data_IF_430835432833
#
_entry.id   IF_430835432833
#
_cell.length_a   1.000
_cell.length_b   1.000
_cell.length_c   1.000
_cell.angle_alpha   90.00
_cell.angle_beta   90.00
_cell.angle_gamma   90.00
#
_symmetry.space_group_name_H-M   'P 1'
#
loop_
_entity.id
_entity.type
_entity.pdbx_description
1 polymer ?
#
# COMPACT_ATOMS: atom_id res chain seq x y z
N UNK A 1 8.30 6.82 14.81
CA UNK A 1 7.54 8.27 14.23
C UNK A 1 6.25 8.31 13.50
N UNK A 2 5.22 9.13 14.02
CA UNK A 2 3.57 8.81 12.95
C UNK A 2 4.15 8.75 11.68
N UNK A 3 3.90 7.47 10.99
CA UNK A 3 3.75 7.37 9.62
C UNK A 3 2.45 7.22 8.96
N UNK A 4 2.06 7.57 7.63
CA UNK A 4 0.84 7.24 6.88
C UNK A 4 1.30 6.24 6.33
N UNK A 5 2.23 5.56 5.30
CA UNK A 5 2.76 4.81 5.21
C UNK A 5 2.46 3.46 5.65
N UNK A 6 2.89 3.63 6.73
CA UNK A 6 3.16 2.29 7.92
C UNK A 6 1.66 1.83 8.40
N UNK A 7 0.69 3.35 8.51
CA UNK A 7 -1.05 2.86 8.80
C UNK A 7 -1.13 2.33 7.39
N UNK A 8 -1.20 2.51 6.58
CA UNK A 8 -1.50 1.80 5.27
C UNK A 8 -1.17 0.52 5.17
N UNK A 9 0.15 0.10 5.32
CA UNK A 9 1.02 -1.22 5.31
C UNK A 9 0.44 -1.75 6.92
N UNK A 10 0.20 -1.40 8.05
CA UNK A 10 -0.54 -2.28 9.11
C UNK A 10 -1.51 -2.43 8.42
N UNK A 11 -2.58 -1.87 8.07
CA UNK A 11 -4.31 -2.19 7.90
C UNK A 11 -4.16 -3.61 6.88
N UNK A 12 -3.01 -3.13 5.81
CA UNK A 12 -2.75 -4.51 4.60
C UNK A 12 -2.71 -5.26 5.30
N UNK A 13 -1.52 -5.64 6.26
CA UNK A 13 -0.99 -6.19 7.37
C UNK A 13 -2.32 -7.09 7.66
N UNK A 14 -2.82 -6.81 8.65
CA UNK A 14 -4.00 -7.09 9.31
C UNK A 14 -5.10 -7.69 8.85
N UNK A 15 -5.51 -6.89 7.59
CA UNK A 15 -6.58 -7.66 6.36
C UNK A 15 -6.44 -8.26 5.29
N UNK A 16 -5.34 -8.80 5.28
CA UNK A 16 -4.97 -9.64 4.13
C UNK A 16 -3.78 -10.49 4.73
N UNK A 17 -3.13 -10.22 5.03
CA UNK A 17 -2.39 -11.20 5.44
C UNK A 17 -2.25 -12.49 7.11
N UNK A 18 -3.05 -11.41 7.64
CA UNK A 18 -3.27 -12.58 9.44
C UNK A 18 -4.76 -12.84 9.32
N UNK A 19 -5.26 -14.08 9.89
CA UNK A 19 -6.60 -14.58 10.18
C UNK A 19 -6.66 -13.54 11.27
N UNK A 20 -7.92 -12.46 11.20
CA UNK A 20 -8.08 -11.70 12.00
C UNK A 20 -9.13 -11.63 12.12
N UNK A 21 -10.13 -12.17 13.55
CA UNK A 21 -11.76 -11.57 13.41
C UNK A 21 -12.53 -10.69 13.66
N UNK A 22 -13.98 -10.53 13.82
CA UNK A 22 -14.84 -9.70 14.29
C UNK A 22 -15.48 -9.81 15.07
N UNK A 23 -15.14 -9.20 15.97
CA UNK A 23 -16.19 -9.40 17.09
C UNK A 23 -15.85 -7.80 18.26
N UNK A 24 -17.15 -7.46 18.68
CA UNK A 24 -17.02 -6.09 19.73
C UNK A 24 -16.48 -5.99 21.01
N UNK A 25 -17.12 -7.93 21.81
CA UNK A 25 -16.76 -7.69 22.69
C UNK A 25 -15.63 -8.11 22.85
N UNK A 26 -14.69 -8.86 22.40
CA UNK A 26 -13.15 -9.21 22.73
C UNK A 26 -12.22 -8.18 21.41
N UNK A 27 -13.31 -7.34 21.49
CA UNK A 27 -12.08 -6.18 20.12
C UNK A 27 -10.44 -5.76 20.35
N UNK A 28 -10.18 -6.09 21.40
CA UNK A 28 -8.60 -5.70 22.04
C UNK A 28 -7.76 -7.27 21.67
N UNK A 29 -8.46 -8.13 21.26
CA UNK A 29 -7.11 -9.62 21.12
C UNK A 29 -6.83 -9.20 19.82
N UNK A 30 -6.09 -8.49 19.72
CA UNK A 30 -5.42 -8.07 18.15
C UNK A 30 -4.30 -8.87 18.11
N UNK A 31 -4.27 -10.32 17.29
CA UNK A 31 -3.10 -11.24 17.11
C UNK A 31 -3.81 -11.86 16.23
N UNK A 32 -2.83 -12.51 15.43
CA UNK A 32 -3.04 -13.85 14.62
C UNK A 32 -4.00 -14.92 15.33
N UNK A 33 -5.08 -15.52 15.08
CA UNK A 33 -5.91 -15.62 15.96
C UNK A 33 -6.76 -15.06 16.81
N UNK A 34 -7.13 -13.94 16.30
CA UNK A 34 -8.10 -13.45 17.40
C UNK A 34 -8.62 -12.47 16.81
N UNK A 35 -9.64 -10.97 17.30
CA UNK A 35 -10.58 -10.84 17.20
C UNK A 35 -10.20 -9.37 17.51
N UNK A 36 -10.96 -8.60 16.29
CA UNK A 36 -11.09 -6.57 16.36
C UNK A 36 -12.27 -6.34 15.94
N UNK A 37 -12.90 -5.04 16.39
CA UNK A 37 -14.07 -4.35 15.44
C UNK A 37 -13.85 -3.26 14.95
N UNK A 38 -14.28 -2.59 14.21
CA UNK A 38 -13.80 -1.50 12.88
C UNK A 38 -12.80 -0.34 13.79
N UNK A 39 -13.39 -0.31 14.92
CA UNK A 39 -12.30 0.99 15.67
C UNK A 39 -11.29 0.25 16.13
N UNK A 40 -11.33 -0.63 17.01
CA UNK A 40 -10.36 -1.02 17.60
C UNK A 40 -9.20 -1.63 16.70
N UNK A 41 -9.65 -2.43 15.41
CA UNK A 41 -8.30 -2.80 14.45
C UNK A 41 -7.66 -0.77 13.82
N UNK A 42 -8.17 0.22 13.58
CA UNK A 42 -8.15 1.65 12.92
C UNK A 42 -6.99 1.77 14.06
N UNK A 43 -7.57 1.70 15.81
CA UNK A 43 -6.62 2.58 16.95
C UNK A 43 -5.48 1.24 16.88
N UNK A 44 -5.22 0.27 16.46
CA UNK A 44 -4.05 -0.98 16.54
C UNK A 44 -3.66 -0.42 15.77
N UNK A 45 -3.56 -0.35 14.49
CA UNK A 45 -2.77 -0.24 13.03
C UNK A 45 -2.30 1.36 13.38
N UNK A 46 -2.62 2.48 14.18
CA UNK A 46 -2.44 3.86 14.31
C UNK A 46 -1.37 4.06 15.35
N UNK A 47 -1.82 2.86 15.90
CA UNK A 47 -0.31 2.83 17.40
C UNK A 47 0.66 2.10 16.67
N UNK A 48 0.96 0.97 16.18
CA UNK A 48 1.59 0.03 15.57
C UNK A 48 2.56 1.42 14.46
N UNK A 49 1.65 2.54 13.83
CA UNK A 49 2.42 3.06 12.83
C UNK A 49 2.96 4.26 13.93
N UNK A 50 2.63 4.71 14.95
CA UNK A 50 3.30 5.44 15.89
C UNK A 50 2.86 6.67 15.61
N UNK A 51 1.26 6.62 15.55
CA UNK A 51 0.72 7.82 15.84
C UNK A 51 -0.06 7.66 17.42
N UNK A 52 0.15 8.83 17.70
CA UNK A 52 -0.60 8.96 19.37
C UNK A 52 -2.62 9.02 18.80
N UNK A 53 -3.11 7.99 19.79
CA UNK A 53 -4.36 8.05 19.22
C UNK A 53 -5.30 8.46 20.85
N UNK A 54 -4.28 9.10 21.45
CA UNK A 54 -4.90 9.10 23.25
C UNK A 54 -5.99 8.25 23.37
N UNK A 55 -7.09 8.83 24.07
CA UNK A 55 -8.22 7.87 24.58
C UNK A 55 -8.86 7.30 23.81
N UNK A 56 -8.60 7.28 22.94
CA UNK A 56 -9.66 6.65 21.33
C UNK A 56 -9.93 5.40 21.79
N UNK A 57 -10.78 4.71 21.98
CA UNK A 57 -11.55 3.79 22.38
C UNK A 57 -12.51 3.38 21.51
N UNK A 58 -13.10 3.49 20.86
CA UNK A 58 -14.41 3.35 19.89
C UNK A 58 -14.50 4.57 18.77
N UNK A 59 -15.52 4.18 17.91
CA UNK A 59 -15.92 5.25 16.92
C UNK A 59 -16.26 6.63 17.18
N UNK A 60 -17.13 7.19 17.91
CA UNK A 60 -18.00 8.31 18.30
C UNK A 60 -16.86 9.24 19.25
N UNK A 61 -15.58 8.37 19.63
CA UNK A 61 -14.66 9.20 20.24
C UNK A 61 -13.06 9.55 19.28
N UNK A 62 -13.23 9.15 18.49
CA UNK A 62 -11.95 8.95 17.29
C UNK A 62 -11.51 10.24 16.96
N UNK A 63 -12.95 11.18 16.59
CA UNK A 63 -12.62 12.28 15.98
C UNK A 63 -12.10 13.40 16.75
N UNK A 64 -12.56 13.35 18.16
CA UNK A 64 -12.19 14.40 19.24
C UNK A 64 -10.51 13.78 19.88
N UNK A 65 -10.26 12.72 19.90
CA UNK A 65 -9.10 12.20 20.41
C UNK A 65 -7.78 12.55 19.02
N UNK A 66 -8.42 12.01 18.03
CA UNK A 66 -7.46 12.47 16.68
C UNK A 66 -7.04 13.87 16.42
N UNK A 67 -8.30 14.46 16.23
CA UNK A 67 -8.16 16.24 15.60
C UNK A 67 -6.93 16.70 16.69
N UNK A 68 -7.27 16.52 18.41
CA UNK A 68 -6.23 16.93 19.02
C UNK A 68 -4.53 17.08 18.67
N UNK A 69 -4.45 15.70 17.74
CA UNK A 69 -3.18 15.18 17.43
C UNK A 69 -2.65 15.37 16.09
N UNK A 70 -3.91 16.99 15.54
CA UNK A 70 -2.54 17.02 14.36
C UNK A 70 -3.33 16.58 12.88
N UNK A 71 -4.54 15.51 13.38
CA UNK A 71 -5.51 15.08 12.13
C UNK A 71 -6.59 16.49 12.12
N UNK A 72 -7.09 16.79 10.91
CA UNK A 72 -7.86 17.45 10.73
C UNK A 72 -9.59 16.97 9.97
N UNK A 73 -10.76 17.15 10.26
CA UNK A 73 -11.70 16.50 10.32
C UNK A 73 -12.38 17.33 9.23
N UNK A 74 -12.19 16.69 7.75
CA UNK A 74 -12.63 17.21 6.42
C UNK A 74 -13.78 16.45 6.03
N UNK A 75 -15.15 17.05 5.66
CA UNK A 75 -16.33 16.66 5.12
C UNK A 75 -16.60 15.44 4.24
N UNK A 76 -17.08 14.58 3.93
CA UNK A 76 -17.13 13.77 3.19
C UNK A 76 -17.23 13.98 1.84
N UNK A 77 -16.61 14.61 1.19
CA UNK A 77 -16.37 15.28 0.04
C UNK A 77 -16.44 14.19 -1.34
N UNK A 78 -16.46 12.98 -0.91
CA UNK A 78 -16.63 11.85 -2.06
C UNK A 78 -15.36 11.47 -2.53
N UNK A 79 -13.87 12.24 -1.88
CA UNK A 79 -12.38 12.25 -2.55
C UNK A 79 -11.66 12.07 -1.29
N UNK A 80 -11.57 10.76 -0.76
CA UNK A 80 -10.71 10.42 0.29
C UNK A 80 -9.31 10.52 -0.36
N UNK A 81 -8.10 10.25 0.40
CA UNK A 81 -6.81 10.52 0.14
C UNK A 81 -6.02 8.97 1.25
N UNK A 82 -5.34 8.44 0.07
CA UNK A 82 -4.35 7.38 0.92
C UNK A 82 -4.41 7.66 2.42
N UNK A 83 -4.57 6.89 3.35
CA UNK A 83 -4.52 6.98 4.87
C UNK A 83 -5.63 7.91 5.73
N UNK A 84 -6.53 8.47 4.66
CA UNK A 84 -7.34 8.65 5.46
C UNK A 84 -8.29 8.13 6.07
N UNK A 85 -8.69 8.46 7.38
CA UNK A 85 -9.65 7.33 7.88
C UNK A 85 -11.38 7.80 7.60
N UNK A 86 -12.22 6.38 7.19
CA UNK A 86 -13.19 7.30 6.65
C UNK A 86 -14.03 7.14 7.83
N UNK A 87 -15.07 7.72 8.40
CA UNK A 87 -15.33 7.68 9.73
C UNK A 87 -16.90 8.42 9.53
N UNK A 88 -17.93 7.30 10.27
CA UNK A 88 -19.03 7.04 10.50
C UNK A 88 -18.83 7.50 11.96
N UNK A 89 -19.35 8.46 13.18
CA UNK A 89 -19.30 8.90 14.45
C UNK A 89 -20.13 7.65 15.28
N UNK A 90 -21.16 6.92 14.64
CA UNK A 90 -21.63 6.15 15.53
C UNK A 90 -21.37 4.88 15.00
N UNK A 91 -21.48 4.44 14.04
CA UNK A 91 -21.62 3.03 13.21
C UNK A 91 -20.25 2.36 12.82
N UNK A 92 -19.85 3.29 11.81
CA UNK A 92 -18.19 2.45 11.56
C UNK A 92 -17.46 3.45 10.85
N UNK A 93 -15.85 2.79 10.85
CA UNK A 93 -14.45 3.39 10.82
C UNK A 93 -13.88 2.64 10.01
N UNK A 94 -13.46 2.94 8.70
CA UNK A 94 -12.43 2.26 7.90
C UNK A 94 -11.24 3.09 7.47
N UNK A 95 -10.30 2.74 7.24
CA UNK A 95 -8.95 3.38 6.54
C UNK A 95 -8.98 3.21 4.80
N UNK A 96 -8.96 4.69 4.21
CA UNK A 96 -8.66 4.59 2.50
C UNK A 96 -7.51 4.29 2.46
N UNK A 97 -6.94 3.09 1.77
CA UNK A 97 -5.83 2.47 1.44
C UNK A 97 -4.88 3.51 -0.08
N UNK A 98 -5.96 3.92 -0.58
CA UNK A 98 -5.76 4.48 -2.28
C UNK A 98 -6.11 3.75 -2.83
N UNK A 99 -6.18 4.37 -4.74
CA UNK A 99 -6.22 3.39 -5.67
C UNK A 99 -7.44 2.72 -5.43
N UNK A 100 -8.46 3.55 -4.78
CA UNK A 100 -10.42 3.03 -5.06
C UNK A 100 -10.03 2.20 -4.01
N UNK A 101 -9.66 1.30 -2.92
CA UNK A 101 -9.32 0.92 -2.06
C UNK A 101 -9.77 1.41 -0.58
N UNK A 102 -10.40 0.44 0.48
CA UNK A 102 -10.41 0.40 1.58
C UNK A 102 -10.01 -0.86 2.37
N UNK A 103 -9.48 -0.46 3.60
CA UNK A 103 -9.25 -1.44 5.24
C UNK A 103 -10.36 -1.50 5.65
N UNK A 104 -11.17 -2.53 6.33
CA UNK A 104 -11.55 -2.55 7.29
C UNK A 104 -12.40 -3.75 8.08
N UNK A 105 -12.68 -3.67 9.10
CA UNK A 105 -13.17 -4.65 10.08
C UNK A 105 -14.80 -4.69 9.53
N UNK A 106 -15.50 -5.56 9.45
CA UNK A 106 -17.11 -5.43 9.46
C UNK A 106 -17.96 -5.78 10.42
N UNK A 107 -18.03 -7.30 9.83
CA UNK A 107 -18.99 -8.27 11.20
C UNK A 107 -18.59 -9.89 11.36
N UNK A 108 -18.81 -10.21 12.07
CA UNK A 108 -18.36 -11.89 12.53
C UNK A 108 -18.97 -12.67 11.06
N UNK A 109 -18.48 -14.02 11.33
CA UNK A 109 -19.02 -14.93 10.20
C UNK A 109 -20.37 -15.22 10.29
N UNK A 110 -21.24 -15.04 11.27
CA UNK A 110 -22.85 -15.19 11.08
C UNK A 110 -23.42 -13.51 10.66
N UNK A 111 -22.70 -12.51 10.38
CA UNK A 111 -23.04 -11.38 9.72
C UNK A 111 -23.50 -10.44 10.99
N UNK A 112 -23.09 -10.88 11.94
CA UNK A 112 -23.51 -10.15 13.37
C UNK A 112 -22.19 -9.52 13.87
N UNK A 113 -22.35 -8.52 14.69
CA UNK A 113 -21.31 -7.75 15.88
C UNK A 113 -20.78 -8.37 16.50
N UNK A 114 -21.11 -9.42 17.24
CA UNK A 114 -20.60 -10.33 18.66
C UNK A 114 -20.90 -11.89 18.42
N UNK A 115 -20.25 -12.76 19.57
CA UNK A 115 -20.67 -13.84 19.51
C UNK A 115 -19.87 -14.52 18.49
N UNK A 116 -19.07 -14.52 17.41
CA UNK A 116 -18.51 -15.46 16.18
C UNK A 116 -17.30 -16.37 17.22
N UNK A 117 -16.81 -16.37 16.20
CA UNK A 117 -15.53 -17.42 16.48
C UNK A 117 -14.34 -16.25 16.46
N UNK A 118 -12.94 -16.84 17.36
CA UNK A 118 -11.85 -15.45 17.14
C UNK A 118 -11.34 -16.29 15.93
N UNK A 119 -10.39 -15.66 15.18
CA UNK A 119 -9.84 -15.58 13.99
C UNK A 119 -10.83 -14.89 12.52
N UNK A 120 -10.42 -14.90 11.47
CA UNK A 120 -11.39 -14.51 10.39
C UNK A 120 -11.77 -16.27 10.07
N UNK A 121 -13.16 -16.48 10.19
CA UNK A 121 -13.27 -17.93 9.01
C UNK A 121 -13.77 -17.56 7.68
N UNK A 122 -14.49 -16.47 7.60
CA UNK A 122 -14.97 -16.09 6.19
C UNK A 122 -14.10 -15.76 5.15
N UNK A 123 -13.00 -15.34 5.36
CA UNK A 123 -11.91 -14.35 4.89
C UNK A 123 -12.34 -13.23 4.42
N UNK A 124 -13.59 -12.49 4.91
CA UNK A 124 -13.74 -11.56 5.05
C UNK A 124 -14.57 -10.43 6.28
N UNK A 125 -14.20 -10.93 7.35
CA UNK A 125 -14.80 -10.35 8.42
C UNK A 125 -13.21 -9.07 8.90
N UNK A 126 -12.05 -9.22 8.68
CA UNK A 126 -10.85 -8.18 8.51
C UNK A 126 -10.79 -8.24 6.45
N UNK A 127 -10.81 -7.16 6.17
CA UNK A 127 -10.85 -7.43 4.59
C UNK A 127 -10.47 -5.71 4.27
N UNK A 128 -9.80 -6.01 2.71
CA UNK A 128 -10.12 -5.02 1.77
C UNK A 128 -10.77 -4.99 0.60
N UNK A 129 -11.45 -3.45 0.56
CA UNK A 129 -12.39 -4.17 -0.70
C UNK A 129 -12.46 -2.91 -1.35
N UNK A 130 -13.33 -2.67 -2.56
CA UNK A 130 -13.40 -1.43 -3.48
C UNK A 130 -13.49 -0.29 -2.51
N UNK A 131 -13.37 0.83 -2.73
CA UNK A 131 -14.25 2.27 -2.08
C UNK A 131 -15.53 2.18 -2.27
N UNK A 132 -16.49 1.94 -1.56
CA UNK A 132 -17.92 2.23 -1.07
C UNK A 132 -18.44 3.45 -0.58
N UNK A 133 -19.40 4.26 -1.31
CA UNK A 133 -19.88 5.58 -0.50
C UNK A 133 -20.67 4.92 0.77
N UNK A 134 -20.40 4.60 2.14
CA UNK A 134 -21.32 4.51 2.89
C UNK A 134 -21.58 6.18 3.91
N UNK A 135 -22.79 5.84 4.81
CA UNK A 135 -23.00 7.68 5.50
C UNK A 135 -21.63 7.46 6.14
N UNK A 136 -20.74 8.41 5.62
CA UNK A 136 -19.11 8.66 6.30
C UNK A 136 -20.08 10.21 6.44
N UNK A 137 -19.33 10.43 8.06
CA UNK A 137 -19.60 11.82 7.91
C UNK A 137 -18.57 13.01 8.26
N UNK A 138 -17.27 12.52 8.22
CA UNK A 138 -16.09 13.05 7.68
C UNK A 138 -14.71 11.94 7.21
N UNK A 139 -13.57 12.79 6.74
CA UNK A 139 -12.77 11.74 6.73
C UNK A 139 -11.62 12.58 7.43
N UNK A 140 -11.19 11.75 8.39
CA UNK A 140 -10.09 12.12 9.22
C UNK A 140 -8.71 12.49 8.61
N UNK A 141 -7.85 13.40 8.44
CA UNK A 141 -6.71 13.45 7.28
C UNK A 141 -5.53 13.82 8.42
N UNK A 142 -4.66 13.19 8.31
CA UNK A 142 -3.52 14.07 9.22
C UNK A 142 -2.66 15.15 8.81
N UNK A 143 -2.38 15.86 9.39
CA UNK A 143 -1.93 17.19 8.97
C UNK A 143 -0.51 17.54 9.89
N UNK A 144 -0.19 17.24 10.76
CA UNK A 144 0.73 17.18 11.53
C UNK A 144 2.47 17.13 10.83
N UNK A 145 3.40 17.84 11.53
CA UNK A 145 4.48 17.90 11.16
C UNK A 145 4.88 16.74 10.82
N UNK A 146 5.25 16.72 10.00
CA UNK A 146 6.17 15.40 9.27
C UNK A 146 7.42 15.93 9.99
N UNK A 147 8.60 15.59 11.16
CA UNK A 147 9.76 15.17 10.53
C UNK A 147 9.91 14.67 9.29
N UNK A 148 10.35 15.27 8.80
CA UNK A 148 10.81 14.17 7.04
C UNK A 148 12.36 13.30 7.39
N UNK A 149 11.63 12.50 8.08
CA UNK A 149 12.77 11.47 7.33
C UNK A 149 12.23 11.09 6.41
N UNK A 150 12.68 11.31 5.63
CA UNK A 150 12.89 11.04 4.14
C UNK A 150 13.54 9.41 4.29
N UNK A 151 11.81 8.89 3.86
CA UNK A 151 11.51 7.32 3.20
C UNK A 151 10.34 7.49 2.55
N UNK A 152 10.87 8.10 1.47
CA UNK A 152 10.42 7.36 -0.06
C UNK A 152 9.79 6.16 0.06
N UNK A 153 8.08 6.37 0.27
CA UNK A 153 7.15 5.27 -0.21
C UNK A 153 6.14 5.59 -1.12
N UNK A 154 6.87 5.71 -2.51
CA UNK A 154 5.71 4.47 -3.24
C UNK A 154 4.12 4.79 -3.33
N UNK A 155 3.45 5.30 -3.48
CA UNK A 155 2.68 5.39 -4.29
C UNK A 155 2.59 4.83 -5.40
N UNK A 156 1.75 3.30 -5.70
CA UNK A 156 1.65 3.50 -6.34
C UNK A 156 1.21 4.00 -7.90
N UNK A 157 1.75 4.23 -8.49
CA UNK A 157 1.58 4.09 -10.02
C UNK A 157 2.02 2.87 -10.32
N UNK A 158 1.32 1.79 -11.35
CA UNK A 158 1.88 0.50 -11.87
C UNK A 158 3.34 0.63 -11.68
N UNK A 159 3.33 -0.63 -11.40
CA UNK A 159 5.32 -1.46 -11.01
C UNK A 159 5.42 -1.84 -12.87
N UNK A 160 6.01 -0.43 -13.15
CA UNK A 160 6.75 -0.41 -14.76
C UNK A 160 8.33 -1.04 -14.48
N UNK A 161 8.69 -2.16 -14.26
CA UNK A 161 10.13 -2.23 -13.58
C UNK A 161 10.81 -1.30 -15.29
N UNK A 162 11.73 -0.29 -14.43
CA UNK A 162 12.32 0.30 -15.60
C UNK A 162 13.90 0.35 -15.21
N UNK A 163 14.69 -0.07 -16.21
CA UNK A 163 16.36 -0.58 -15.90
C UNK A 163 17.14 0.03 -17.45
N UNK A 164 18.04 1.23 -17.02
CA UNK A 164 19.39 1.29 -18.12
C UNK A 164 20.05 -0.20 -18.08
N UNK A 165 20.44 -0.87 -19.19
CA UNK A 165 21.68 -1.92 -19.27
C UNK A 165 21.88 -1.56 -20.28
N UNK A 166 23.31 -2.77 -20.34
CA UNK A 166 24.53 -2.46 -21.58
C UNK A 166 25.56 -3.54 -21.06
N UNK A 167 26.46 -3.86 -22.18
CA UNK A 167 27.84 -5.15 -21.58
C UNK A 167 28.98 -3.46 -21.56
N UNK A 168 28.80 -2.56 -21.91
CA UNK A 168 30.06 -1.51 -21.64
C UNK A 168 29.20 -0.28 -21.32
N UNK A 169 30.05 0.53 -20.20
CA UNK A 169 28.98 1.71 -19.66
C UNK A 169 27.91 2.73 -20.27
N UNK A 170 28.68 3.17 -22.20
CA UNK A 170 27.93 3.02 -23.32
C UNK A 170 28.10 2.90 -24.32
N UNK A 171 28.73 1.72 -24.80
CA UNK A 171 28.24 0.74 -25.67
C UNK A 171 27.41 -0.25 -25.84
N UNK A 172 26.03 0.15 -26.60
CA UNK A 172 24.99 -0.64 -26.77
C UNK A 172 23.97 -0.34 -25.77
N UNK A 173 23.89 0.26 -24.95
CA UNK A 173 23.11 0.78 -23.87
C UNK A 173 21.52 0.67 -23.66
N UNK A 174 20.68 0.26 -23.57
CA UNK A 174 19.29 -0.23 -23.55
C UNK A 174 18.01 0.14 -22.47
N UNK A 175 17.47 0.87 -22.53
CA UNK A 175 16.21 1.56 -21.64
C UNK A 175 15.10 0.13 -21.58
N UNK A 176 14.65 -0.24 -20.85
CA UNK A 176 13.35 -1.23 -20.93
C UNK A 176 12.57 -0.85 -19.69
N UNK A 177 11.35 -0.83 -19.98
CA UNK A 177 9.94 -0.12 -19.56
C UNK A 177 9.01 -1.45 -18.53
N UNK A 178 9.73 -2.70 -19.07
CA UNK A 178 9.21 -3.81 -18.44
C UNK A 178 7.87 -4.59 -19.70
N UNK A 179 7.41 -3.24 -20.43
CA UNK A 179 6.40 -3.52 -20.89
C UNK A 179 6.69 -3.90 -22.30
N UNK A 180 7.43 -2.78 -22.67
CA UNK A 180 7.83 -2.66 -24.58
C UNK A 180 9.19 -3.21 -24.80
N UNK A 181 9.58 -3.80 -26.06
CA UNK A 181 10.81 -3.85 -26.46
C UNK A 181 11.79 -3.19 -26.29
N UNK A 182 13.23 -2.94 -25.79
CA UNK A 182 14.09 -2.47 -25.08
C UNK A 182 14.79 -1.68 -26.32
N UNK A 183 14.37 -0.38 -26.01
CA UNK A 183 14.95 0.93 -27.22
C UNK A 183 16.68 0.61 -26.61
N UNK A 184 17.47 1.09 -27.75
CA UNK A 184 18.87 1.39 -27.52
C UNK A 184 18.71 3.09 -27.33
N UNK A 185 19.30 3.29 -26.21
CA UNK A 185 20.46 4.53 -25.86
C UNK A 185 21.70 5.25 -26.65
N UNK A 186 21.37 6.11 -27.73
CA UNK A 186 22.37 6.21 -28.79
C UNK A 186 23.24 7.57 -28.01
N UNK A 187 22.98 8.23 -27.27
CA UNK A 187 23.50 9.77 -26.31
C UNK A 187 23.38 9.47 -25.31
N UNK A 188 24.57 9.76 -24.43
CA UNK A 188 24.19 10.23 -23.09
C UNK A 188 23.53 10.97 -22.12
N UNK A 189 23.12 12.10 -23.20
CA UNK A 189 21.66 12.97 -23.19
C UNK A 189 20.35 12.32 -22.64
N UNK A 190 20.22 11.18 -23.66
CA UNK A 190 19.05 10.58 -23.84
C UNK A 190 19.12 9.71 -22.23
N UNK A 191 20.04 8.87 -22.06
CA UNK A 191 20.08 7.91 -20.35
C UNK A 191 19.83 9.36 -19.72
N UNK A 192 20.45 10.59 -19.41
CA UNK A 192 20.20 12.03 -18.87
C UNK A 192 18.70 12.21 -18.95
N UNK A 193 18.03 12.17 -19.74
CA UNK A 193 16.78 12.83 -19.35
C UNK A 193 15.69 11.70 -19.26
N UNK A 194 16.07 10.37 -19.76
CA UNK A 194 15.37 9.29 -19.20
C UNK A 194 15.61 9.01 -17.55
N UNK A 195 16.99 9.50 -16.95
CA UNK A 195 17.09 9.32 -15.47
C UNK A 195 16.53 10.38 -14.83
N UNK A 196 16.56 11.40 -15.53
CA UNK A 196 15.82 12.96 -14.77
C UNK A 196 14.17 12.16 -14.78
N UNK A 197 13.74 11.96 -15.81
CA UNK A 197 12.09 11.54 -16.21
C UNK A 197 11.89 10.50 -15.06
N UNK A 198 12.71 9.46 -14.70
CA UNK A 198 12.66 8.12 -14.00
C UNK A 198 12.46 8.76 -12.38
N UNK A 199 13.34 9.72 -11.92
CA UNK A 199 13.69 10.28 -10.63
C UNK A 199 12.50 11.35 -10.12
N UNK A 200 12.21 12.10 -10.88
CA UNK A 200 11.11 12.60 -11.09
C UNK A 200 9.69 11.77 -10.67
N UNK A 201 9.40 10.87 -11.54
CA UNK A 201 8.17 10.02 -11.77
C UNK A 201 8.65 8.74 -10.71
N UNK A 202 9.77 8.36 -10.41
CA UNK A 202 9.68 7.30 -8.88
C UNK A 202 10.10 7.84 -7.48
N UNK A 203 10.82 8.92 -7.81
CA UNK A 203 11.56 9.31 -6.50
C UNK A 203 12.87 8.80 -6.58
N UNK A 204 13.58 7.51 -6.91
CA UNK A 204 14.37 7.09 -7.49
C UNK A 204 15.40 6.82 -8.45
N UNK A 205 17.03 6.57 -8.52
CA UNK A 205 17.54 6.92 -9.52
C UNK A 205 17.09 5.34 -10.43
N UNK A 206 17.41 6.25 -11.43
CA UNK A 206 17.33 4.63 -12.60
C UNK A 206 18.19 3.74 -12.33
N UNK A 207 18.25 2.06 -11.84
CA UNK A 207 18.79 1.32 -11.91
C UNK A 207 19.89 0.82 -13.09
N UNK A 208 21.38 0.83 -12.88
CA UNK A 208 21.80 0.76 -14.32
C UNK A 208 22.91 -0.52 -13.89
N UNK A 209 22.36 -1.72 -14.70
CA UNK A 209 22.24 -2.97 -14.70
C UNK A 209 23.66 -3.25 -15.52
N UNK A 210 24.87 -3.64 -15.23
CA UNK A 210 25.71 -4.48 -16.68
C UNK A 210 25.56 -5.66 -16.30
N UNK A 211 25.43 -6.39 -17.81
CA UNK A 211 25.02 -7.96 -17.97
C UNK A 211 26.24 -8.79 -18.95
N UNK A 212 26.74 -9.35 -18.29
CA UNK A 212 27.86 -10.11 -19.20
C UNK A 212 27.27 -10.66 -20.52
N UNK A 213 28.44 -10.95 -21.08
CA UNK A 213 27.62 -11.53 -22.78
C UNK A 213 26.46 -12.83 -23.06
N UNK A 214 26.64 -13.79 -22.12
CA UNK A 214 25.72 -14.65 -21.93
C UNK A 214 24.48 -14.17 -21.27
N UNK A 215 24.47 -13.14 -20.43
CA UNK A 215 23.75 -12.89 -19.43
C UNK A 215 22.50 -11.78 -20.18
N UNK A 216 23.60 -11.11 -21.10
CA UNK A 216 22.52 -10.05 -21.86
C UNK A 216 21.54 -10.31 -22.94
N UNK A 217 21.98 -11.20 -23.56
CA UNK A 217 21.08 -12.29 -24.69
C UNK A 217 20.07 -13.02 -23.74
N UNK A 218 20.53 -13.65 -22.84
CA UNK A 218 19.22 -14.55 -22.18
C UNK A 218 18.40 -13.29 -21.55
N UNK A 219 18.31 -12.02 -21.06
CA UNK A 219 17.97 -11.02 -20.80
C UNK A 219 17.16 -10.29 -21.55
N UNK A 220 17.76 -9.97 -22.92
CA UNK A 220 17.07 -9.17 -24.08
C UNK A 220 15.88 -10.53 -24.47
N UNK A 221 16.48 -11.59 -24.61
CA UNK A 221 14.96 -12.71 -25.13
C UNK A 221 13.93 -12.86 -23.92
N UNK A 222 14.02 -12.60 -22.63
CA UNK A 222 12.79 -12.18 -21.93
C UNK A 222 11.99 -11.14 -22.24
N UNK A 223 12.78 -10.54 -22.14
CA UNK A 223 12.21 -8.55 -22.11
C UNK A 223 11.36 -8.65 -23.87
N UNK A 224 12.02 -9.39 -25.15
CA UNK A 224 11.21 -9.59 -26.14
C UNK A 224 9.93 -10.08 -25.70
N UNK A 225 9.79 -11.01 -24.99
CA UNK A 225 8.72 -12.06 -25.05
C UNK A 225 7.51 -10.45 -23.99
N UNK A 226 7.50 -9.72 -23.89
CA UNK A 226 6.57 -8.84 -23.31
C UNK A 226 5.41 -8.77 -23.86
N UNK A 227 4.98 -8.74 -24.72
CA UNK A 227 4.41 -8.66 -26.09
C UNK A 227 3.20 -9.59 -25.97
N UNK A 228 3.59 -11.19 -25.87
CA UNK A 228 2.82 -12.18 -25.76
C UNK A 228 2.23 -12.59 -24.19
N UNK A 229 0.94 -12.60 -24.08
CA UNK A 229 -0.20 -12.51 -23.23
C UNK A 229 -0.27 -13.62 -22.09
N UNK A 230 1.01 -13.97 -22.05
CA UNK A 230 1.20 -15.36 -20.91
C UNK A 230 1.90 -15.01 -19.78
N UNK A 231 2.49 -14.04 -19.27
CA UNK A 231 3.84 -13.77 -18.25
C UNK A 231 3.68 -13.43 -17.13
N UNK A 232 2.13 -13.44 -16.22
CA UNK A 232 2.34 -13.43 -14.92
C UNK A 232 3.27 -14.96 -14.14
N UNK A 233 3.70 -15.53 -14.87
CA UNK A 233 4.35 -16.91 -14.41
C UNK A 233 5.51 -16.61 -14.00
N UNK A 234 6.48 -16.23 -15.03
CA UNK A 234 7.96 -15.77 -15.39
C UNK A 234 8.86 -14.91 -14.47
N UNK A 235 7.68 -13.44 -14.55
CA UNK A 235 7.87 -12.15 -13.46
C UNK A 235 8.12 -12.98 -11.95
N UNK A 236 7.12 -13.47 -11.94
CA UNK A 236 7.40 -13.79 -10.04
C UNK A 236 8.54 -14.95 -10.08
N UNK A 237 8.86 -15.79 -11.04
CA UNK A 237 9.82 -16.94 -11.14
C UNK A 237 11.18 -15.83 -10.81
N UNK A 238 11.25 -14.41 -11.72
CA UNK A 238 12.60 -13.61 -11.43
C UNK A 238 12.40 -13.02 -9.85
N UNK A 239 11.33 -12.74 -9.55
CA UNK A 239 10.93 -12.27 -7.98
C UNK A 239 11.64 -13.39 -7.04
N UNK A 240 11.15 -14.42 -7.44
CA UNK A 240 11.48 -15.53 -6.11
C UNK A 240 13.30 -15.92 -6.65
N UNK A 241 13.94 -15.68 -7.60
CA UNK A 241 15.17 -16.05 -7.52
C UNK A 241 16.03 -14.69 -7.18
N UNK A 242 15.31 -13.66 -7.16
CA UNK A 242 16.02 -12.25 -6.07
C UNK A 242 16.35 -11.97 -4.52
N UNK A 243 15.22 -13.26 -3.77
CA UNK A 243 15.67 -13.65 -2.65
C UNK A 243 14.97 -12.05 -1.62
N UNK A 244 13.86 -11.48 -2.52
CA UNK A 244 12.86 -10.55 -1.90
C UNK A 244 11.44 -10.92 -2.17
#
# INVERSE_FOLDING_TARGET
MANIQKLIERMRYWCLDVSLGYDQTNRWDIRPGGEADCSSLVIHCLQEAGFDTGAASYTGDMSAALTARGWVRLPNNGSPQAGDILLNDADHVAVYLGGGQLAQASYDENHRASGGASGDQTGHETNVSPYYNFPWNCYLRYTGSQDNNDTNTDTEGEITMAIAYGSDQFKGLKFWDGVHKPVGIGHPDELNAVSKAFKAATGKDLPLITFDGAWIVRFESLAGRSEDNQNTTIINAVKTALGK
#
